data_IF_161787907612
#
_entry.id   IF_161787907612
#
_cell.length_a   1.000
_cell.length_b   1.000
_cell.length_c   1.000
_cell.angle_alpha   90.00
_cell.angle_beta   90.00
_cell.angle_gamma   90.00
#
_symmetry.space_group_name_H-M   'P 1'
#
loop_
_entity.id
_entity.type
_entity.pdbx_description
1 polymer ?
#
# COMPACT_ATOMS: atom_id res chain seq x y z
N UNK A 1 -0.26 -11.62 -18.59
CA UNK A 1 0.61 -12.61 -17.30
C UNK A 1 1.17 -13.60 -18.00
N UNK A 2 2.57 -14.19 -17.41
CA UNK A 2 2.84 -15.03 -17.65
C UNK A 2 2.65 -16.44 -17.03
N UNK A 3 2.90 -17.90 -17.60
CA UNK A 3 2.52 -18.84 -16.96
C UNK A 3 3.70 -19.80 -17.27
N UNK A 4 4.61 -19.04 -17.74
CA UNK A 4 6.39 -19.99 -18.07
C UNK A 4 7.40 -19.27 -17.90
N UNK A 5 7.38 -18.82 -16.16
CA UNK A 5 8.39 -18.20 -15.66
C UNK A 5 8.64 -17.00 -16.92
N UNK A 6 7.97 -15.85 -17.34
CA UNK A 6 8.79 -14.73 -17.43
C UNK A 6 9.20 -14.77 -19.09
N UNK A 7 9.36 -16.11 -19.78
CA UNK A 7 9.42 -16.03 -20.94
C UNK A 7 8.45 -15.87 -21.90
N UNK A 8 7.20 -15.83 -21.90
CA UNK A 8 6.27 -15.02 -22.60
C UNK A 8 5.18 -14.35 -21.91
N UNK A 9 4.16 -13.87 -22.36
CA UNK A 9 3.41 -12.93 -21.42
C UNK A 9 2.09 -13.17 -23.06
N UNK A 10 0.62 -12.95 -21.74
CA UNK A 10 -0.53 -12.82 -22.63
C UNK A 10 -0.34 -12.07 -23.14
N UNK A 11 -1.52 -11.40 -24.23
CA UNK A 11 -1.76 -10.38 -24.78
C UNK A 11 -2.17 -8.82 -23.81
N UNK A 12 -2.01 -8.12 -24.03
CA UNK A 12 -2.19 -7.04 -23.25
C UNK A 12 -3.50 -6.92 -22.82
N UNK A 13 -3.84 -6.28 -21.50
CA UNK A 13 -5.12 -6.39 -21.06
C UNK A 13 -5.30 -5.33 -20.57
N UNK A 14 -6.30 -4.28 -21.08
CA UNK A 14 -6.37 -2.96 -20.49
C UNK A 14 -7.11 -3.54 -19.02
N UNK A 15 -7.07 -2.63 -17.92
CA UNK A 15 -7.75 -2.82 -16.88
C UNK A 15 -8.61 -1.87 -16.55
N UNK A 16 -8.01 -0.24 -16.78
CA UNK A 16 -9.36 0.93 -16.51
C UNK A 16 -8.24 1.89 -17.17
N UNK A 17 -9.44 2.77 -17.71
CA UNK A 17 -8.90 4.11 -17.77
C UNK A 17 -8.84 5.29 -16.72
N UNK A 18 -7.95 5.88 -17.31
CA UNK A 18 -8.12 7.50 -16.38
C UNK A 18 -7.36 6.92 -15.24
N UNK A 19 -5.93 6.13 -14.81
CA UNK A 19 -5.44 5.95 -14.09
C UNK A 19 -4.29 7.01 -13.88
N UNK A 20 -4.09 7.45 -12.21
CA UNK A 20 -2.91 8.61 -11.60
C UNK A 20 -1.54 7.64 -12.27
N UNK A 21 -0.93 8.70 -13.35
CA UNK A 21 0.26 8.32 -14.41
C UNK A 21 1.49 7.99 -13.15
N UNK A 22 1.87 8.65 -12.10
CA UNK A 22 2.69 8.94 -11.44
C UNK A 22 2.69 8.27 -10.30
N UNK A 23 1.71 7.26 -9.65
CA UNK A 23 1.43 6.89 -8.66
C UNK A 23 2.24 5.56 -8.84
N UNK A 24 2.89 4.79 -8.00
CA UNK A 24 3.17 3.56 -8.00
C UNK A 24 1.81 2.47 -8.01
N UNK A 25 2.11 1.31 -8.58
CA UNK A 25 0.68 -0.02 -8.77
C UNK A 25 1.33 -0.70 -7.69
N UNK A 26 0.68 -1.02 -6.52
CA UNK A 26 0.86 -2.76 -5.86
C UNK A 26 0.06 -3.80 -7.02
N UNK A 27 0.66 -5.03 -6.84
CA UNK A 27 0.20 -5.89 -7.51
C UNK A 27 1.12 -7.22 -6.00
N UNK A 28 -0.62 -8.03 -6.11
CA UNK A 28 -0.24 -9.22 -5.44
C UNK A 28 -1.01 -10.12 -5.99
N UNK A 29 -0.69 -11.83 -5.56
CA UNK A 29 -1.08 -12.88 -6.72
C UNK A 29 -2.18 -13.16 -5.42
N UNK A 30 -3.66 -13.96 -6.25
CA UNK A 30 -4.59 -14.31 -4.92
C UNK A 30 -4.17 -15.94 -4.96
N UNK A 31 -4.92 -16.47 -4.46
CA UNK A 31 -4.40 -17.92 -3.95
C UNK A 31 -4.23 -18.59 -5.47
N UNK A 32 -5.21 -18.61 -5.96
CA UNK A 32 -5.51 -19.20 -7.71
C UNK A 32 -3.74 -18.60 -8.31
N UNK A 33 -3.30 -17.84 -7.94
CA UNK A 33 -2.26 -17.32 -8.79
C UNK A 33 -2.90 -15.89 -9.51
N UNK A 34 -3.94 -15.63 -9.99
CA UNK A 34 -4.21 -14.21 -10.49
C UNK A 34 -3.69 -13.10 -10.04
N UNK A 35 -2.98 -12.29 -10.65
CA UNK A 35 -3.05 -11.15 -10.30
C UNK A 35 -4.15 -9.87 -10.03
N UNK A 36 -4.01 -9.47 -9.00
CA UNK A 36 -4.77 -8.18 -8.25
C UNK A 36 -4.12 -6.88 -7.92
N UNK A 37 -4.54 -6.47 -8.84
CA UNK A 37 -3.77 -4.88 -8.60
C UNK A 37 -4.25 -3.91 -8.04
N UNK A 38 -3.84 -2.71 -7.23
CA UNK A 38 -4.14 -1.69 -6.74
C UNK A 38 -3.49 -0.67 -6.89
N UNK A 39 -3.96 0.64 -7.78
CA UNK A 39 -3.53 1.43 -8.13
C UNK A 39 -4.87 3.33 -7.80
N UNK A 40 -3.81 4.26 -7.84
CA UNK A 40 -4.89 5.71 -7.53
C UNK A 40 -5.49 5.44 -8.81
N UNK A 41 -6.89 5.52 -9.13
CA UNK A 41 -7.73 5.68 -10.14
C UNK A 41 -8.29 6.96 -10.06
N UNK A 42 -8.74 7.89 -11.23
CA UNK A 42 -9.13 9.12 -11.31
C UNK A 42 -10.57 8.89 -11.38
N UNK A 43 -10.95 9.05 -10.57
CA UNK A 43 -12.93 9.07 -10.69
C UNK A 43 -13.64 10.71 -10.97
N UNK A 44 -14.59 10.56 -11.82
CA UNK A 44 -15.51 11.97 -12.25
C UNK A 44 -14.35 12.40 -13.00
N UNK A 45 -14.69 13.66 -12.58
CA UNK A 45 -13.70 14.92 -13.17
C UNK A 45 -11.83 14.93 -12.62
N UNK A 46 -11.81 15.39 -11.25
CA UNK A 46 -9.89 14.76 -10.67
C UNK A 46 -10.24 14.17 -9.76
N UNK A 47 -11.03 13.12 -8.81
CA UNK A 47 -11.20 12.46 -7.93
C UNK A 47 -10.29 11.43 -7.51
N UNK A 48 -8.98 11.46 -6.49
CA UNK A 48 -8.38 10.64 -6.85
C UNK A 48 -7.98 9.58 -5.53
N UNK A 49 -8.94 8.49 -6.19
CA UNK A 49 -9.22 7.46 -4.47
C UNK A 49 -8.49 6.49 -5.55
N UNK A 50 -8.37 5.33 -4.43
CA UNK A 50 -7.58 3.97 -4.83
C UNK A 50 -8.85 2.69 -5.40
N UNK A 51 -8.45 2.04 -6.75
CA UNK A 51 -9.26 0.95 -7.32
C UNK A 51 -8.26 -0.02 -6.54
N UNK A 52 -9.00 -1.32 -6.79
CA UNK A 52 -8.50 -2.03 -6.88
C UNK A 52 -9.61 -3.89 -7.95
N UNK A 53 -8.37 -4.07 -8.58
CA UNK A 53 -9.06 -5.05 -9.36
C UNK A 53 -8.09 -6.42 -9.71
N UNK A 54 -8.94 -7.63 -9.23
CA UNK A 54 -8.54 -9.18 -9.62
C UNK A 54 -8.00 -8.57 -11.69
N UNK A 55 -7.60 -9.38 -12.19
CA UNK A 55 -7.48 -9.60 -13.77
C UNK A 55 -8.69 -9.53 -14.25
N UNK A 56 -9.29 -10.79 -14.12
CA UNK A 56 -10.58 -11.53 -14.54
C UNK A 56 -11.77 -10.38 -14.03
N UNK A 57 -11.22 -10.16 -13.31
CA UNK A 57 -12.95 -9.08 -12.72
C UNK A 57 -12.93 -7.92 -13.29
N UNK A 58 -13.95 -6.86 -12.55
CA UNK A 58 -14.17 -4.97 -12.99
C UNK A 58 -13.72 -4.44 -11.53
N UNK A 59 -13.08 -3.43 -11.96
CA UNK A 59 -12.38 -2.92 -11.11
C UNK A 59 -13.74 -2.40 -9.80
N UNK A 60 -12.81 -2.36 -8.21
CA UNK A 60 -13.94 -1.49 -7.65
C UNK A 60 -13.11 -0.53 -6.84
N UNK A 61 -14.02 0.35 -6.60
CA UNK A 61 -13.37 1.60 -5.84
C UNK A 61 -13.02 0.60 -3.89
N UNK A 62 -11.54 0.83 -3.42
CA UNK A 62 -11.74 0.76 -2.30
C UNK A 62 -11.08 2.01 -1.81
N UNK A 63 -11.18 3.13 -1.80
CA UNK A 63 -11.21 4.11 -1.23
C UNK A 63 -12.35 5.00 -1.62
N UNK A 64 -12.70 6.42 -0.22
CA UNK A 64 -13.68 7.02 -0.56
C UNK A 64 -13.08 8.39 0.04
N UNK A 65 -12.08 8.59 -0.32
CA UNK A 65 -11.47 9.50 0.36
C UNK A 65 -11.96 10.99 0.07
N UNK A 66 -12.33 10.92 -1.29
CA UNK A 66 -12.67 12.55 -2.41
C UNK A 66 -11.37 13.58 -2.53
N UNK A 67 -10.55 12.84 -2.59
CA UNK A 67 -9.45 13.54 -2.81
C UNK A 67 -9.42 14.30 -4.00
N UNK A 68 -9.41 15.50 -4.04
CA UNK A 68 -9.75 16.39 -5.34
C UNK A 68 -8.26 16.63 -5.42
N UNK A 69 -7.29 16.86 -6.69
CA UNK A 69 -6.20 17.30 -6.65
C UNK A 69 -5.91 17.38 -8.13
N UNK A 70 -5.65 18.54 -8.47
CA UNK A 70 -5.03 18.88 -9.97
C UNK A 70 -3.49 18.46 -10.23
N UNK A 71 -2.68 17.59 -9.35
CA UNK A 71 -1.45 17.67 -8.98
C UNK A 71 -0.87 15.94 -9.27
N UNK A 72 0.43 15.41 -9.19
CA UNK A 72 0.67 14.39 -9.11
C UNK A 72 0.96 14.08 -7.82
N UNK A 73 0.61 13.62 -6.84
CA UNK A 73 0.65 13.35 -5.90
C UNK A 73 1.94 12.06 -5.28
N UNK A 74 2.45 11.40 -6.09
CA UNK A 74 3.20 10.55 -5.88
C UNK A 74 3.17 9.39 -4.83
N UNK A 75 2.67 9.23 -3.97
CA UNK A 75 1.95 8.13 -3.08
C UNK A 75 1.09 6.93 -3.30
N UNK A 76 1.87 6.26 -3.86
CA UNK A 76 1.24 4.69 -4.05
C UNK A 76 0.88 4.18 -3.08
N UNK A 77 -0.06 2.96 -3.27
CA UNK A 77 -0.70 2.34 -2.63
C UNK A 77 0.30 1.04 -2.38
N UNK A 78 -0.01 -0.03 -0.80
CA UNK A 78 0.59 -1.34 -0.93
C UNK A 78 -0.42 -2.22 -0.83
N UNK A 79 -0.49 -3.17 -0.90
CA UNK A 79 -1.44 -4.18 -0.96
C UNK A 79 -0.49 -5.88 -0.57
N UNK A 80 -1.40 -6.50 0.36
CA UNK A 80 -1.00 -7.75 0.36
C UNK A 80 -2.15 -8.50 0.55
N UNK A 81 -2.20 -10.07 0.10
CA UNK A 81 -3.08 -10.85 0.43
C UNK A 81 -3.27 -11.74 1.30
N UNK A 82 -3.99 -12.20 2.32
CA UNK A 82 -3.29 -13.21 3.28
C UNK A 82 -4.16 -14.84 2.41
N UNK A 83 -3.75 -15.65 2.97
CA UNK A 83 -3.90 -17.32 3.19
C UNK A 83 -5.11 -16.88 2.96
N UNK A 84 -6.32 -16.30 3.95
CA UNK A 84 -7.92 -16.58 4.01
C UNK A 84 -8.31 -15.91 2.82
N UNK A 85 -7.59 -15.41 1.54
CA UNK A 85 -7.72 -14.36 0.31
C UNK A 85 -8.45 -13.06 0.53
N UNK A 86 -8.38 -12.58 2.32
CA UNK A 86 -8.58 -11.23 2.39
C UNK A 86 -7.57 -10.09 1.95
N UNK A 87 -7.74 -9.35 1.56
CA UNK A 87 -7.21 -7.95 0.54
C UNK A 87 -6.25 -6.97 1.61
N UNK A 88 -5.38 -6.75 2.40
CA UNK A 88 -4.78 -5.92 3.05
C UNK A 88 -4.33 -4.41 1.95
N UNK A 89 -4.74 -3.41 2.08
CA UNK A 89 -4.60 -2.54 1.21
C UNK A 89 -4.12 -1.32 2.67
N UNK A 90 -3.06 -0.77 2.04
CA UNK A 90 -2.53 0.99 3.13
C UNK A 90 -2.28 2.00 1.96
N UNK A 91 -2.65 3.09 2.05
CA UNK A 91 -2.37 4.43 1.25
C UNK A 91 -2.61 6.00 2.20
N UNK A 92 -2.36 6.67 0.94
CA UNK A 92 -1.54 8.02 1.67
C UNK A 92 -3.07 8.53 0.98
N UNK A 93 -3.83 9.94 1.68
CA UNK A 93 -4.83 10.94 0.93
C UNK A 93 -4.39 12.38 1.57
N UNK A 94 -4.36 13.38 0.66
CA UNK A 94 -4.57 14.42 1.04
C UNK A 94 -5.82 15.07 1.13
N UNK A 95 -6.80 14.30 1.32
CA UNK A 95 -8.43 14.95 1.52
C UNK A 95 -8.70 15.66 2.42
N UNK A 96 -9.22 16.47 3.05
CA UNK A 96 -9.59 17.78 3.84
C UNK A 96 -9.89 17.18 4.72
N UNK A 97 -10.50 16.03 4.63
CA UNK A 97 -11.64 15.36 5.47
C UNK A 97 -10.99 14.62 6.51
N UNK A 98 -9.93 13.76 6.24
CA UNK A 98 -9.06 12.82 6.69
C UNK A 98 -7.69 13.09 6.04
N UNK A 99 -6.99 13.73 6.14
CA UNK A 99 -5.37 13.05 5.25
C UNK A 99 -4.47 12.35 6.14
N UNK A 100 -3.93 11.49 5.76
CA UNK A 100 -2.45 11.45 6.06
C UNK A 100 -2.99 9.61 5.72
N UNK A 101 -2.48 8.44 6.27
CA UNK A 101 -2.40 6.98 5.85
C UNK A 101 -3.60 6.32 6.14
N UNK A 102 -3.89 5.66 5.47
CA UNK A 102 -5.09 5.01 5.66
C UNK A 102 -4.49 3.45 5.78
N UNK A 103 -5.60 2.57 6.33
CA UNK A 103 -5.38 0.95 6.40
C UNK A 103 -6.57 0.49 5.99
N UNK A 104 -7.19 -0.49 5.59
CA UNK A 104 -8.58 -1.53 5.15
C UNK A 104 -8.12 -2.78 4.96
N UNK A 105 -9.16 -3.57 5.34
CA UNK A 105 -8.76 -5.32 5.12
C UNK A 105 -10.86 -5.11 4.24
N UNK A 106 -10.04 -6.31 3.45
CA UNK A 106 -11.00 -6.45 2.48
C UNK A 106 -11.30 -7.97 2.42
N UNK A 107 -12.27 -8.29 3.00
CA UNK A 107 -12.46 -9.86 2.83
C UNK A 107 -14.05 -9.87 2.40
N UNK A 108 -14.08 -10.55 0.96
CA UNK A 108 -14.79 -10.87 0.18
C UNK A 108 -15.65 -9.46 -0.43
N UNK A 109 -16.80 -8.99 -0.43
CA UNK A 109 -17.59 -7.78 -0.79
C UNK A 109 -17.96 -7.16 0.34
N UNK A 110 -16.98 -7.42 2.02
CA UNK A 110 -16.90 -6.74 3.08
C UNK A 110 -15.40 -5.85 3.18
N UNK A 111 -15.78 -4.63 3.50
CA UNK A 111 -14.43 -3.70 3.97
C UNK A 111 -14.50 -3.02 4.92
N UNK A 112 -13.33 -3.18 5.74
CA UNK A 112 -13.33 -2.78 7.26
C UNK A 112 -13.58 -0.83 6.54
N UNK A 113 -14.00 0.20 8.14
CA UNK A 113 -13.72 1.62 8.14
C UNK A 113 -11.96 2.20 7.97
N UNK A 114 -11.95 2.30 7.13
CA UNK A 114 -10.31 2.95 6.63
C UNK A 114 -10.20 3.45 8.41
N UNK A 115 -9.11 2.71 8.71
CA UNK A 115 -7.78 2.66 10.13
C UNK A 115 -7.15 4.09 9.60
N UNK A 116 -7.04 5.10 10.61
CA UNK A 116 -5.69 6.09 10.01
C UNK A 116 -4.60 5.97 10.59
N UNK A 117 -3.30 6.09 10.53
CA UNK A 117 -2.29 5.69 11.02
C UNK A 117 -1.31 6.86 10.66
N UNK A 118 -0.10 6.31 11.27
CA UNK A 118 1.23 7.99 10.96
C UNK A 118 0.97 9.36 11.42
N UNK A 119 1.85 10.16 11.74
CA UNK A 119 2.05 11.37 12.12
C UNK A 119 2.21 12.03 10.96
N UNK A 120 0.72 12.25 10.28
CA UNK A 120 1.48 13.89 9.31
C UNK A 120 2.09 15.27 9.31
N UNK A 121 2.46 15.50 11.09
CA UNK A 121 3.09 16.17 10.74
C UNK A 121 4.42 15.99 10.86
N UNK A 122 4.40 15.04 10.57
CA UNK A 122 6.31 13.86 10.97
C UNK A 122 6.14 14.31 9.27
N UNK A 123 5.06 14.12 8.39
CA UNK A 123 5.39 13.63 6.96
C UNK A 123 4.72 12.18 6.58
N UNK A 124 3.83 11.23 7.40
CA UNK A 124 4.05 10.38 6.98
C UNK A 124 3.64 9.80 5.88
N UNK A 125 4.08 8.75 5.28
CA UNK A 125 3.97 8.45 3.98
C UNK A 125 4.67 7.01 3.08
N UNK A 126 4.58 6.96 2.13
CA UNK A 126 4.65 5.74 1.63
C UNK A 126 4.93 4.44 2.56
N UNK A 127 3.48 3.99 2.75
CA UNK A 127 3.23 2.69 3.10
C UNK A 127 3.30 1.73 2.66
N UNK A 128 3.83 0.71 3.60
CA UNK A 128 3.65 -0.89 3.09
C UNK A 128 2.97 -1.67 3.78
N UNK A 129 2.60 -2.72 3.24
CA UNK A 129 1.94 -3.81 4.02
C UNK A 129 2.34 -5.26 4.07
N UNK A 130 2.26 -6.01 4.69
CA UNK A 130 2.87 -7.59 4.27
C UNK A 130 1.86 -8.65 5.66
N UNK A 131 1.30 -9.65 5.11
CA UNK A 131 0.84 -10.37 5.59
C UNK A 131 0.90 -11.90 5.75
N UNK A 132 1.27 -12.40 6.73
CA UNK A 132 1.88 -14.10 7.17
C UNK A 132 0.72 -14.39 8.09
N UNK A 133 -0.04 -15.77 7.74
CA UNK A 133 -1.43 -15.89 7.98
C UNK A 133 -2.21 -15.11 8.88
N UNK A 134 -1.91 -15.00 9.88
CA UNK A 134 -2.74 -13.56 11.11
C UNK A 134 -2.34 -12.46 10.91
N UNK A 135 -0.45 -12.29 10.92
CA UNK A 135 -0.17 -11.23 11.50
C UNK A 135 -0.03 -10.22 10.31
N UNK A 136 -0.27 -9.08 10.31
CA UNK A 136 -0.20 -8.43 9.34
C UNK A 136 0.42 -6.96 10.28
N UNK A 137 1.41 -6.25 8.95
CA UNK A 137 2.74 -5.72 8.91
C UNK A 137 2.29 -4.60 8.59
N UNK A 138 2.43 -3.19 9.09
CA UNK A 138 2.45 -1.96 8.10
C UNK A 138 3.44 -1.30 8.98
N UNK A 139 4.41 -0.51 7.57
CA UNK A 139 5.49 0.28 7.76
C UNK A 139 5.40 0.74 7.04
N UNK A 140 6.00 2.70 7.38
CA UNK A 140 6.05 3.63 6.57
C UNK A 140 6.97 4.30 7.05
N UNK A 141 7.34 5.61 6.19
CA UNK A 141 8.31 6.27 6.76
C UNK A 141 7.86 8.17 7.22
N UNK A 142 8.63 8.39 8.17
CA UNK A 142 8.07 10.12 8.82
C UNK A 142 9.45 10.32 8.61
N UNK A 143 9.35 11.81 8.54
CA UNK A 143 10.75 12.71 9.15
C UNK A 143 10.17 14.14 10.33
N UNK A 144 11.15 13.74 11.39
CA UNK A 144 11.00 14.56 12.41
C UNK A 144 11.52 16.14 12.73
N UNK A 145 12.15 16.22 11.30
CA UNK A 145 12.89 17.82 11.27
C UNK A 145 14.17 17.31 10.89
N UNK A 146 14.79 16.63 11.45
CA UNK A 146 16.05 15.72 11.61
C UNK A 146 16.43 14.55 11.40
N UNK A 147 15.56 13.61 11.32
CA UNK A 147 15.99 12.01 10.41
C UNK A 147 14.86 11.96 9.95
N UNK A 148 15.13 10.56 9.05
CA UNK A 148 14.64 9.53 8.25
C UNK A 148 13.82 9.20 9.29
N UNK A 149 12.52 8.52 9.46
CA UNK A 149 12.67 6.98 10.47
C UNK A 149 11.60 5.83 9.64
N UNK A 150 11.64 5.21 9.73
CA UNK A 150 11.09 3.76 9.13
C UNK A 150 10.09 3.48 10.50
N UNK A 151 9.24 3.38 10.44
CA UNK A 151 7.92 3.11 11.68
C UNK A 151 7.09 2.14 11.09
N UNK A 152 6.73 1.47 12.11
CA UNK A 152 6.29 -0.15 12.12
C UNK A 152 4.94 -0.14 13.07
N UNK A 153 3.92 -0.94 12.61
CA UNK A 153 2.65 -1.64 13.81
C UNK A 153 2.13 -2.59 13.14
N UNK A 154 1.85 -3.80 14.04
CA UNK A 154 1.80 -4.97 13.79
C UNK A 154 0.13 -5.10 14.22
N UNK A 155 -0.54 -6.07 13.63
CA UNK A 155 -1.48 -6.97 13.92
C UNK A 155 -1.48 -8.19 14.11
N UNK A 156 -1.70 -8.90 15.22
CA UNK A 156 -1.81 -10.27 15.31
C UNK A 156 -3.38 -10.98 15.37
N UNK A 157 -4.17 -10.22 14.94
CA UNK A 157 -5.61 -11.21 14.22
C UNK A 157 -6.25 -10.47 13.40
N UNK A 158 -5.09 -10.54 12.58
CA UNK A 158 -5.46 -9.98 10.91
C UNK A 158 -5.99 -8.63 10.80
N UNK A 159 -5.68 -7.46 11.26
CA UNK A 159 -5.81 -6.21 11.44
C UNK A 159 -7.25 -5.66 11.76
N UNK A 160 -7.23 -6.96 13.05
CA UNK A 160 -8.78 -6.34 14.29
C UNK A 160 -8.02 -5.32 14.95
N UNK A 161 -6.81 -5.73 15.31
CA UNK A 161 -6.23 -4.51 17.11
C UNK A 161 -4.69 -4.93 16.54
N UNK A 162 -4.13 -3.48 16.56
CA UNK A 162 -2.64 -3.22 16.43
C UNK A 162 -2.45 -2.42 17.49
N UNK A 163 -0.94 -2.90 17.19
CA UNK A 163 0.19 -2.38 18.60
C UNK A 163 0.36 -0.55 18.46
N UNK A 164 1.15 -0.35 19.67
CA UNK A 164 1.84 1.29 19.11
C UNK A 164 2.53 1.44 17.80
N UNK A 165 2.76 2.27 17.90
CA UNK A 165 3.75 2.62 16.16
C UNK A 165 5.04 2.56 16.78
N UNK A 166 5.78 1.83 16.29
CA UNK A 166 7.55 1.80 17.04
C UNK A 166 8.45 2.35 15.95
N UNK A 167 9.21 2.93 15.91
CA UNK A 167 11.00 2.84 15.27
C UNK A 167 11.27 2.09 14.76
N UNK A 168 11.51 1.41 13.57
CA UNK A 168 12.19 0.29 13.13
C UNK A 168 14.11 0.88 12.66
N UNK A 169 13.84 1.98 12.41
CA UNK A 169 15.40 2.20 11.92
C UNK A 169 15.29 4.37 11.91
N UNK A 170 16.77 4.76 11.79
CA UNK A 170 16.28 6.25 11.34
C UNK A 170 17.77 6.60 10.49
N UNK A 171 17.92 7.31 9.92
CA UNK A 171 19.01 8.18 9.45
C UNK A 171 18.99 9.70 9.22
N UNK A 172 19.83 10.32 9.20
CA UNK A 172 20.46 11.93 9.41
C UNK A 172 20.57 12.22 7.67
N UNK A 173 21.18 11.06 7.04
CA UNK A 173 21.03 11.44 5.68
C UNK A 173 20.00 11.10 4.78
N UNK A 174 19.74 11.53 3.41
CA UNK A 174 18.86 11.00 2.63
C UNK A 174 18.96 9.25 2.38
N UNK A 175 17.26 9.38 2.08
CA UNK A 175 17.28 8.12 2.06
C UNK A 175 15.50 7.73 1.18
N UNK A 176 15.24 6.49 0.45
CA UNK A 176 14.51 6.29 -0.25
C UNK A 176 13.26 6.07 0.57
N UNK A 177 12.28 5.02 0.17
CA UNK A 177 11.13 4.73 0.40
C UNK A 177 11.52 3.13 0.89
N UNK A 178 10.87 3.03 2.20
CA UNK A 178 11.25 1.60 2.70
C UNK A 178 10.14 0.47 1.82
N UNK A 179 10.85 -0.43 1.68
CA UNK A 179 10.24 -1.80 0.91
C UNK A 179 10.13 -2.67 2.20
N UNK A 180 8.88 -3.55 1.71
CA UNK A 180 8.87 -4.73 2.63
C UNK A 180 8.47 -6.52 1.73
N UNK A 181 9.69 -7.06 1.81
CA UNK A 181 9.92 -7.85 1.05
C UNK A 181 9.83 -9.39 1.95
N UNK A 182 8.41 -10.23 1.83
CA UNK A 182 8.07 -11.26 2.24
C UNK A 182 8.61 -13.03 1.89
N UNK A 183 9.23 -13.09 2.87
CA UNK A 183 10.66 -14.32 2.31
C UNK A 183 9.56 -15.87 3.09
N UNK A 184 9.88 -16.86 2.52
CA UNK A 184 8.84 -18.22 3.72
C UNK A 184 9.02 -18.24 5.00
N UNK A 185 10.55 -17.20 5.40
CA UNK A 185 10.41 -17.71 7.32
C UNK A 185 10.51 -16.25 7.31
N UNK A 186 10.96 -15.05 7.05
CA UNK A 186 11.09 -13.52 7.42
C UNK A 186 10.49 -13.08 6.40
N UNK A 187 9.77 -11.82 7.19
CA UNK A 187 9.83 -10.57 6.38
C UNK A 187 10.68 -9.35 6.58
N UNK A 188 11.41 -9.20 5.65
CA UNK A 188 12.26 -8.32 5.35
C UNK A 188 11.82 -6.97 5.22
N UNK A 189 12.59 -5.93 6.10
CA UNK A 189 12.87 -4.47 5.65
C UNK A 189 13.92 -4.25 4.82
N UNK A 190 13.89 -3.44 3.45
CA UNK A 190 14.76 -3.18 2.94
C UNK A 190 14.91 -1.36 2.49
N UNK A 191 15.93 -1.20 2.96
CA UNK A 191 15.61 0.72 2.86
C UNK A 191 17.10 1.21 2.53
N UNK A 192 17.22 1.88 1.83
CA UNK A 192 18.53 2.73 1.28
C UNK A 192 18.50 4.17 1.73
N UNK A 193 20.07 4.34 2.55
CA UNK A 193 20.25 5.15 2.75
C UNK A 193 21.86 6.06 2.40
N UNK A 194 21.96 7.22 2.77
CA UNK A 194 23.25 7.59 2.05
C UNK A 194 24.38 7.73 3.20
N UNK A 195 23.57 8.20 4.77
CA UNK A 195 24.58 7.86 5.82
C UNK A 195 25.34 7.29 6.25
N UNK A 196 25.18 5.42 5.96
CA UNK A 196 25.55 4.68 6.70
C UNK A 196 26.28 3.80 5.57
N UNK A 197 26.39 4.11 4.67
CA UNK A 197 27.42 3.68 3.08
C UNK A 197 28.24 3.94 3.24
#
# INVERSE_FOLDING_TARGET
>A
RSTDSGRSFDINRKLADHSCECCRIAIAADSDGMPVALWRQIFGKNTRDFALARLDEPLRRVSEDGWEIDACPHHGGALAIGSDGARHIAWFTGAERSPGLHYRRIAGDTMTPPLPFGNLDAQAGHPQVAVHGRHVTLVWREFDGRHNLIRAMHSRDNGGRWSAPRTLARTAGAADDPLLVSGRQALWLVWNTTADG
#
